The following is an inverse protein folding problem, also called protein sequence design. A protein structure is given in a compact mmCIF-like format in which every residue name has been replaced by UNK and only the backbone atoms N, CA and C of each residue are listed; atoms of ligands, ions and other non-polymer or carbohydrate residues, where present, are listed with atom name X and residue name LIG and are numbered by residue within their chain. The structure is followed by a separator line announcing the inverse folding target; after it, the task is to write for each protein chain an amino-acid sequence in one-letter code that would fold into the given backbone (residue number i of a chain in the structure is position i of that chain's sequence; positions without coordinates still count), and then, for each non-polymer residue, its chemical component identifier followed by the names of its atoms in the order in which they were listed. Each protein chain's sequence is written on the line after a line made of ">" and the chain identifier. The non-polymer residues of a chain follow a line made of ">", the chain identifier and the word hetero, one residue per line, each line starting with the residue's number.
data_IF_518131495298
#
_entry.id   IF_518131495298
#
_cell.length_a   1.000
_cell.length_b   1.000
_cell.length_c   1.000
_cell.angle_alpha   90.00
_cell.angle_beta   90.00
_cell.angle_gamma   90.00
#
_symmetry.space_group_name_H-M   'P 1'
#
loop_
_entity.id
_entity.type
_entity.pdbx_description
1 polymer ?
#
# COMPACT_ATOMS: atom_id res chain seq x y z
N UNK A 1 23.31 7.74 -0.11
CA UNK A 1 21.93 7.15 -0.04
C UNK A 1 21.31 8.24 -1.03
N UNK A 2 20.55 8.07 -1.24
CA UNK A 2 20.11 9.24 -2.35
C UNK A 2 18.78 9.68 -2.27
N UNK A 3 17.99 10.50 -2.26
CA UNK A 3 16.77 10.98 -1.57
C UNK A 3 16.05 11.78 -2.92
N UNK A 4 14.91 11.19 -3.50
CA UNK A 4 14.16 11.47 -4.22
C UNK A 4 13.39 12.97 -4.64
N UNK A 5 13.29 12.93 -3.23
CA UNK A 5 12.09 14.19 -3.20
C UNK A 5 10.81 13.73 -3.20
N UNK A 6 10.02 12.49 -3.14
CA UNK A 6 9.14 11.59 -3.33
C UNK A 6 7.77 12.43 -2.50
N UNK A 7 8.05 13.54 -2.37
CA UNK A 7 6.61 14.66 -1.21
C UNK A 7 6.22 15.80 -1.66
N UNK A 8 6.13 15.51 -3.20
CA UNK A 8 5.85 16.78 -3.86
C UNK A 8 4.91 16.72 -4.82
N UNK A 9 3.85 17.34 -5.09
CA UNK A 9 2.71 17.09 -5.47
C UNK A 9 3.59 17.38 -7.43
N UNK A 10 2.58 16.50 -8.10
CA UNK A 10 2.81 16.16 -9.55
C UNK A 10 3.80 15.20 -10.17
N UNK A 11 4.84 14.70 -9.30
CA UNK A 11 5.03 13.49 -9.46
C UNK A 11 4.55 12.31 -9.62
N UNK A 12 5.37 11.07 -10.24
CA UNK A 12 4.29 10.16 -10.40
C UNK A 12 5.10 8.92 -9.48
N UNK A 13 4.26 7.87 -8.86
CA UNK A 13 4.88 6.73 -7.88
C UNK A 13 4.41 5.58 -8.77
N UNK A 14 5.56 4.49 -9.20
CA UNK A 14 5.16 3.39 -9.53
C UNK A 14 5.06 2.36 -8.09
N UNK A 15 3.81 1.57 -8.24
CA UNK A 15 3.83 0.52 -6.81
C UNK A 15 3.82 -0.97 -7.82
N UNK A 16 4.81 -2.05 -7.24
CA UNK A 16 4.70 -3.15 -7.93
C UNK A 16 4.35 -3.80 -6.42
N UNK A 17 3.11 -4.65 -6.69
CA UNK A 17 2.33 -5.12 -6.21
C UNK A 17 1.46 -4.81 -4.61
N UNK A 18 0.38 -5.55 -4.86
CA UNK A 18 -0.57 -4.54 -3.76
C UNK A 18 -0.87 -5.92 -2.65
N UNK A 19 -0.39 -5.30 -1.32
CA UNK A 19 0.10 -6.30 -0.12
C UNK A 19 0.13 -5.29 0.83
N UNK A 20 -0.17 -5.67 1.83
CA UNK A 20 0.47 -4.64 3.25
C UNK A 20 1.45 -3.68 3.22
N UNK A 21 2.45 -3.35 2.05
CA UNK A 21 3.53 -2.63 2.26
C UNK A 21 2.95 -1.66 1.00
N UNK A 22 2.63 -2.32 -0.29
CA UNK A 22 1.82 -1.45 -1.35
C UNK A 22 0.76 -0.52 -1.03
N UNK A 23 0.12 -1.29 -0.38
CA UNK A 23 -1.03 -0.26 0.34
C UNK A 23 -0.72 0.52 0.64
N UNK A 24 -0.06 0.52 1.68
CA UNK A 24 0.70 1.90 2.00
C UNK A 24 1.23 3.36 1.12
N UNK A 25 1.96 2.15 0.40
CA UNK A 25 2.80 3.52 -0.29
C UNK A 25 1.78 3.69 -1.46
N UNK A 26 0.63 3.44 -1.70
CA UNK A 26 -0.52 3.94 -2.76
C UNK A 26 -1.16 5.57 -2.09
N UNK A 27 -1.51 4.60 -0.45
CA UNK A 27 -2.35 5.76 0.21
C UNK A 27 -0.81 7.08 0.49
N UNK A 28 0.20 7.03 0.93
CA UNK A 28 0.96 8.06 0.85
C UNK A 28 1.54 8.90 -0.65
N UNK A 29 1.54 8.10 -1.41
CA UNK A 29 1.68 9.01 -2.83
C UNK A 29 0.23 9.70 -2.78
N UNK A 30 -0.87 8.85 -3.00
CA UNK A 30 -2.16 9.94 -3.16
C UNK A 30 -1.89 11.32 -1.89
N UNK A 31 -1.79 10.85 -0.75
CA UNK A 31 -1.46 12.01 0.55
C UNK A 31 -0.36 13.27 0.39
N UNK A 32 0.53 12.87 -0.56
CA UNK A 32 1.43 13.65 -1.19
C UNK A 32 1.13 14.25 -2.23
N UNK A 33 0.21 14.08 -2.87
CA UNK A 33 -0.20 14.53 -4.51
C UNK A 33 0.25 14.08 -5.58
N UNK A 34 1.05 12.90 -5.41
CA UNK A 34 1.49 12.12 -6.43
C UNK A 34 0.35 11.20 -7.52
N UNK A 35 0.80 11.15 -8.92
CA UNK A 35 0.84 10.52 -9.82
C UNK A 35 1.05 9.11 -9.66
N UNK A 36 0.04 8.34 -9.03
CA UNK A 36 0.13 6.52 -8.35
C UNK A 36 -0.56 5.64 -9.17
N UNK A 37 0.82 5.00 -9.96
CA UNK A 37 0.12 3.60 -10.89
C UNK A 37 0.85 2.18 -9.90
N UNK A 38 -0.42 1.42 -9.91
CA UNK A 38 -0.17 0.30 -9.19
C UNK A 38 0.37 -0.81 -10.64
N UNK A 39 0.88 -2.13 -10.41
CA UNK A 39 1.60 -2.96 -11.34
C UNK A 39 0.91 -3.96 -10.80
N UNK A 40 0.14 -4.95 -10.97
CA UNK A 40 -0.01 -6.20 -10.63
C UNK A 40 -0.47 -7.05 -11.28
N UNK A 41 0.05 -8.57 -11.36
CA UNK A 41 -0.33 -9.80 -12.23
C UNK A 41 -1.51 -10.28 -11.72
N UNK A 42 -2.52 -9.51 -10.07
CA UNK A 42 -3.89 -10.54 -10.25
C UNK A 42 -4.76 -8.97 -10.69
N UNK A 43 -5.31 -9.04 -11.63
CA UNK A 43 -6.65 -8.27 -12.02
C UNK A 43 -7.90 -8.17 -10.98
N UNK A 44 -8.35 -9.12 -10.39
CA UNK A 44 -8.71 -9.03 -9.41
C UNK A 44 -8.34 -7.73 -8.15
N UNK A 45 -7.35 -7.12 -8.00
CA UNK A 45 -7.13 -6.11 -7.29
C UNK A 45 -7.54 -4.66 -8.11
N UNK A 46 -7.65 -5.07 -9.28
CA UNK A 46 -7.77 -3.84 -10.16
C UNK A 46 -8.85 -2.38 -9.48
N UNK A 47 -9.84 -3.14 -9.04
CA UNK A 47 -11.23 -2.27 -8.62
C UNK A 47 -10.96 -1.84 -6.88
N UNK A 48 -10.23 -2.56 -6.47
CA UNK A 48 -9.83 -1.79 -5.50
C UNK A 48 -8.67 -1.11 -5.30
N UNK A 49 -7.98 -0.92 -5.89
CA UNK A 49 -6.99 -0.39 -6.23
C UNK A 49 -7.32 0.99 -6.44
N UNK A 50 -8.22 1.06 -8.14
CA UNK A 50 -8.35 2.48 -8.84
C UNK A 50 -9.32 3.37 -7.88
N UNK A 51 -10.99 2.17 -7.41
CA UNK A 51 -11.77 3.03 -6.57
C UNK A 51 -11.59 3.10 -4.96
N UNK A 52 -11.17 2.16 -4.50
CA UNK A 52 -11.30 2.68 -2.47
C UNK A 52 -9.42 2.82 -2.52
N UNK A 53 -8.67 2.72 -2.85
CA UNK A 53 -7.43 3.25 -2.81
C UNK A 53 -6.91 4.59 -3.30
N UNK A 54 -7.54 5.06 -4.31
CA UNK A 54 -7.35 5.96 -5.29
C UNK A 54 -6.28 6.23 -6.00
N UNK A 55 -6.04 5.05 -6.87
CA UNK A 55 -4.68 4.86 -7.62
C UNK A 55 -5.37 5.17 -8.71
N UNK A 56 -4.25 6.54 -9.17
CA UNK A 56 -4.40 7.16 -10.66
C UNK A 56 -4.90 6.05 -11.96
N UNK A 57 -3.92 4.60 -11.96
CA UNK A 57 -3.76 3.94 -12.58
C UNK A 57 -3.52 2.86 -12.55
N UNK A 58 -3.79 1.33 -12.98
CA UNK A 58 -3.77 -0.13 -12.75
C UNK A 58 -3.28 -0.42 -13.81
N UNK A 59 -2.14 -1.16 -13.87
CA UNK A 59 -1.35 -2.09 -15.24
C UNK A 59 -1.61 -3.82 -14.68
N UNK A 60 -1.70 -4.61 -15.79
CA UNK A 60 -1.45 -5.63 -15.75
C UNK A 60 0.01 -6.61 -16.29
N UNK A 61 0.75 -6.64 -15.25
CA UNK A 61 2.24 -6.95 -16.15
C UNK A 61 2.37 -7.82 -16.37
N UNK A 62 0.95 -8.64 -16.45
CA UNK A 62 1.13 -10.14 -17.40
C UNK A 62 1.37 -10.06 -19.01
N UNK A 63 0.27 -8.51 -19.10
CA UNK A 63 -0.09 -8.46 -20.55
C UNK A 63 1.38 -7.48 -21.25
N UNK A 64 2.28 -8.09 -21.87
CA UNK A 64 3.21 -7.26 -22.46
C UNK A 64 3.54 -6.09 -23.42
N UNK A 65 2.39 -5.82 -24.03
CA UNK A 65 1.45 -4.79 -24.83
C UNK A 65 1.59 -3.56 -23.20
N UNK A 66 1.34 -3.74 -22.17
CA UNK A 66 1.15 -2.90 -21.17
C UNK A 66 2.23 -2.67 -20.66
N UNK A 67 3.24 -3.54 -20.50
CA UNK A 67 5.31 -3.27 -20.34
C UNK A 67 5.89 -2.61 -20.91
N UNK A 68 5.33 -2.38 -22.35
CA UNK A 68 6.47 -1.63 -22.67
C UNK A 68 7.29 -0.11 -22.24
N UNK A 69 8.49 -0.12 -22.84
CA UNK A 69 9.04 0.93 -22.03
C UNK A 69 8.29 2.64 -22.57
N UNK A 70 7.51 2.74 -23.19
CA UNK A 70 7.00 3.98 -24.11
C UNK A 70 6.26 4.77 -23.10
N UNK A 71 5.84 4.51 -21.25
CA UNK A 71 5.50 5.36 -20.54
C UNK A 71 5.85 4.97 -18.70
N UNK A 72 6.59 4.06 -18.97
CA UNK A 72 6.60 3.36 -17.51
C UNK A 72 7.66 4.28 -16.80
N UNK A 73 7.41 5.04 -15.92
CA UNK A 73 8.02 6.04 -14.64
C UNK A 73 9.28 5.02 -13.88
N UNK A 74 10.20 5.44 -13.86
CA UNK A 74 11.80 5.13 -13.13
C UNK A 74 10.91 6.13 -11.59
N UNK A 75 11.36 4.94 -10.05
CA UNK A 75 11.27 5.82 -9.04
C UNK A 75 10.35 5.37 -7.69
N UNK A 76 12.03 4.03 -7.35
CA UNK A 76 11.18 3.34 -5.63
C UNK A 76 10.96 4.29 -4.64
N UNK A 77 9.81 4.13 -3.71
CA UNK A 77 9.19 5.48 -2.71
C UNK A 77 10.65 4.61 -1.32
N UNK A 78 10.97 5.56 -1.30
CA UNK A 78 12.29 5.19 0.34
C UNK A 78 11.56 6.73 0.65
N UNK A 79 11.30 6.62 1.96
CA UNK A 79 10.71 7.08 3.35
C UNK A 79 11.91 6.95 4.41
N UNK A 80 12.85 7.59 4.82
CA UNK A 80 13.69 7.77 5.95
C UNK A 80 13.56 9.10 6.67
N UNK A 81 12.50 8.95 7.17
CA UNK A 81 12.02 10.45 8.41
C UNK A 81 12.19 9.81 9.62
N UNK A 82 12.75 9.99 10.79
CA UNK A 82 12.11 9.85 11.98
C UNK A 82 11.06 9.07 12.23
N UNK A 83 11.08 8.07 12.82
CA UNK A 83 9.64 7.37 13.18
C UNK A 83 8.15 7.85 13.48
N UNK A 84 8.52 9.30 14.68
CA UNK A 84 7.66 10.52 15.18
C UNK A 84 6.93 11.44 14.04
N UNK A 85 7.93 11.92 13.02
CA UNK A 85 7.36 12.62 11.59
C UNK A 85 6.61 11.77 11.07
N UNK A 86 6.84 10.29 10.70
CA UNK A 86 6.39 9.71 9.59
C UNK A 86 4.42 9.33 10.10
N UNK A 87 4.79 9.21 11.84
CA UNK A 87 3.34 9.02 12.53
C UNK A 87 2.31 10.21 12.54
N UNK A 88 2.91 11.41 12.71
CA UNK A 88 2.50 12.53 12.89
C UNK A 88 1.92 13.34 11.45
N UNK A 89 2.92 12.69 10.01
CA UNK A 89 2.06 12.92 8.69
C UNK A 89 1.31 11.90 9.20
N UNK A 90 1.23 11.02 9.29
CA UNK A 90 0.17 9.67 9.07
C UNK A 90 -1.32 10.18 9.53
N UNK A 91 -1.37 10.74 10.47
CA UNK A 91 -2.48 11.87 11.71
C UNK A 91 -2.68 13.02 10.90
N UNK A 92 -1.57 13.86 10.56
CA UNK A 92 -2.60 14.89 9.78
C UNK A 92 -3.08 15.05 8.24
N UNK A 93 -2.49 14.10 7.52
CA UNK A 93 -3.63 13.79 6.65
C UNK A 93 -4.12 11.98 5.90
N UNK A 94 -4.52 11.66 7.24
CA UNK A 94 -5.93 10.32 7.43
C UNK A 94 -4.96 9.71 6.65
N UNK A 95 -4.35 8.97 6.38
CA UNK A 95 -3.38 7.80 6.53
C UNK A 95 -3.31 6.59 7.68
N UNK A 96 -4.36 6.19 7.37
CA UNK A 96 -4.09 4.55 8.02
C UNK A 96 -4.31 3.22 7.51
N UNK A 97 -3.74 2.38 7.94
CA UNK A 97 -3.76 1.09 7.60
C UNK A 97 -5.23 0.21 7.37
N UNK A 98 -5.09 -0.51 6.34
CA UNK A 98 -6.60 -1.09 6.43
C UNK A 98 -6.10 -2.66 7.39
N UNK A 99 -7.31 -2.50 8.36
CA UNK A 99 -6.93 -3.86 9.66
C UNK A 99 -8.17 -4.54 9.62
N UNK A 100 -8.12 -5.43 9.98
CA UNK A 100 -8.41 -6.62 10.40
C UNK A 100 -8.52 -6.86 11.75
N UNK A 101 -8.92 -6.72 12.84
CA UNK A 101 -9.04 -6.29 14.02
C UNK A 101 -9.30 -7.68 14.69
N UNK A 102 -8.51 -8.75 14.96
CA UNK A 102 -8.42 -10.16 15.82
C UNK A 102 -8.20 -10.17 17.38
N UNK A 103 -9.22 -11.16 17.86
CA UNK A 103 -8.84 -11.50 19.41
C UNK A 103 -7.25 -12.43 19.41
N UNK A 104 -6.42 -12.30 20.17
CA UNK A 104 -5.68 -13.28 20.51
C UNK A 104 -5.95 -15.06 20.02
N UNK A 105 -7.54 -15.28 20.76
CA UNK A 105 -7.76 -16.72 20.14
C UNK A 105 -7.30 -16.87 18.79
N UNK A 106 -7.80 -15.83 18.09
CA UNK A 106 -7.78 -16.40 16.41
C UNK A 106 -6.32 -16.10 15.75
N UNK A 107 -5.40 -16.17 16.81
CA UNK A 107 -3.91 -15.67 16.22
C UNK A 107 -3.47 -17.03 15.11
N UNK A 108 -3.72 -18.21 15.62
CA UNK A 108 -3.53 -19.64 14.49
C UNK A 108 -4.17 -19.36 13.30
N UNK A 109 -5.91 -19.14 13.42
CA UNK A 109 -6.42 -18.88 12.09
C UNK A 109 -6.08 -17.86 11.26
N UNK A 110 -6.14 -16.76 11.67
CA UNK A 110 -5.24 -15.59 10.77
C UNK A 110 -3.53 -15.47 10.75
N UNK A 111 -3.04 -16.68 11.29
CA UNK A 111 -2.06 -16.90 10.53
C UNK A 111 -1.90 -18.19 9.56
N UNK A 112 -2.82 -18.47 9.52
CA UNK A 112 -3.02 -19.49 8.15
C UNK A 112 -4.12 -18.46 7.14
N UNK A 113 -4.73 -17.68 7.23
CA UNK A 113 -5.29 -17.19 6.14
C UNK A 113 -4.26 -15.93 5.69
N UNK A 114 -3.89 -15.84 6.44
CA UNK A 114 -2.18 -14.78 6.13
C UNK A 114 -1.38 -16.02 4.96
N UNK A 115 -0.88 -16.72 5.55
CA UNK A 115 -0.49 -17.77 4.18
C UNK A 115 -0.98 -17.85 2.95
N UNK A 116 -2.06 -18.04 3.22
CA UNK A 116 -2.73 -18.07 2.07
C UNK A 116 -3.35 -16.55 1.39
N UNK A 117 -2.51 -15.72 2.10
CA UNK A 117 -2.88 -14.37 1.10
C UNK A 117 -4.63 -14.01 1.12
N UNK A 118 -4.71 -14.30 2.38
CA UNK A 118 -6.74 -13.98 2.69
C UNK A 118 -6.56 -12.99 3.37
N UNK A 119 -6.25 -11.64 3.15
CA UNK A 119 -6.05 -10.64 4.39
C UNK A 119 -5.78 -9.45 3.10
N UNK A 120 -7.06 -8.01 3.73
CA UNK A 120 -6.76 -7.11 3.19
C UNK A 120 -6.61 -5.84 4.16
N UNK A 121 -5.59 -5.84 4.85
CA UNK A 121 -4.36 -5.81 4.25
C UNK A 121 -3.35 -6.41 5.69
N UNK A 122 -3.69 -5.95 6.69
CA UNK A 122 -2.77 -6.57 7.36
C UNK A 122 -4.04 -6.89 8.76
N UNK A 123 -3.84 -7.59 9.77
CA UNK A 123 -4.19 -8.35 11.16
C UNK A 123 -3.87 -7.75 11.87
N UNK A 124 -4.48 -6.87 12.70
CA UNK A 124 -3.85 -6.38 13.88
C UNK A 124 -4.78 -7.48 15.55
N UNK A 125 -3.89 -7.47 16.16
CA UNK A 125 -4.70 -7.97 17.36
C UNK A 125 -4.77 -7.43 19.06
N UNK A 126 -5.77 -7.51 19.19
CA UNK A 126 -6.51 -6.91 19.98
C UNK A 126 -6.13 -7.32 21.70
N UNK A 127 -5.20 -6.80 21.80
CA UNK A 127 -4.47 -7.74 22.89
C UNK A 127 -5.38 -7.14 24.63
N UNK A 128 -6.04 -6.06 24.30
CA UNK A 128 -6.36 -5.45 25.37
C UNK A 128 -7.72 -6.09 25.60
N UNK A 129 -8.63 -6.36 24.78
CA UNK A 129 -10.03 -7.09 24.51
C UNK A 129 -9.77 -8.78 24.73
N UNK A 130 -8.89 -8.82 24.52
CA UNK A 130 -8.25 -10.91 24.44
C UNK A 130 -8.04 -11.63 25.68
N UNK A 131 -7.80 -10.41 26.62
CA UNK A 131 -7.04 -10.83 28.05
C UNK A 131 -7.61 -10.94 29.37
N UNK A 132 -9.38 -10.21 28.59
CA UNK A 132 -10.39 -10.12 30.23
C UNK A 132 -11.09 -11.54 30.31
#
# INVERSE_FOLDING_TARGET
>A
MVRYKMNQPGKSLGVIGLGGVGHMAVKFGKAFGLNVTVFSTSISKKEETLSLLGADKFVVSSNQEEMTPRRLFREALQVAQKKQEMIDVCAANGIYPNIEVVPIEYANEAFERLIKRDVKYRFVIDIENSLK
#
